data_IF_399362431943
#
_entry.id   IF_399362431943
#
_cell.length_a   1.000
_cell.length_b   1.000
_cell.length_c   1.000
_cell.angle_alpha   90.00
_cell.angle_beta   90.00
_cell.angle_gamma   90.00
#
_symmetry.space_group_name_H-M   'P 1'
#
loop_
_entity.id
_entity.type
_entity.pdbx_description
1 polymer ?
#
# COMPACT_ATOMS: atom_id res chain seq x y z
N UNK A 1 -32.35 14.17 0.45
CA UNK A 1 -30.93 14.06 0.63
C UNK A 1 -29.94 13.88 1.48
N UNK A 2 -29.14 12.44 1.12
CA UNK A 2 -28.50 12.02 2.39
C UNK A 2 -26.95 12.71 2.01
N UNK A 3 -26.92 13.22 2.96
CA UNK A 3 -25.90 14.34 3.63
C UNK A 3 -24.41 14.15 2.81
N UNK A 4 -23.95 15.35 1.79
CA UNK A 4 -22.60 15.39 1.77
C UNK A 4 -21.67 15.03 2.59
N UNK A 5 -22.00 15.66 3.87
CA UNK A 5 -20.69 16.08 4.84
C UNK A 5 -20.54 14.21 5.51
N UNK A 6 -21.33 13.40 5.58
CA UNK A 6 -21.17 12.25 5.77
C UNK A 6 -19.81 11.55 5.04
N UNK A 7 -19.79 11.43 3.31
CA UNK A 7 -18.98 11.25 2.48
C UNK A 7 -17.92 11.88 2.67
N UNK A 8 -17.80 13.10 2.93
CA UNK A 8 -16.15 13.94 3.23
C UNK A 8 -15.81 13.18 4.49
N UNK A 9 -16.73 12.95 5.63
CA UNK A 9 -16.21 12.50 6.52
C UNK A 9 -15.37 11.16 6.79
N UNK A 10 -16.04 10.15 5.74
CA UNK A 10 -15.31 9.04 5.29
C UNK A 10 -14.28 8.91 4.72
N UNK A 11 -14.09 10.05 3.40
CA UNK A 11 -12.85 10.38 3.02
C UNK A 11 -11.83 10.63 3.49
N UNK A 12 -12.09 11.92 4.63
CA UNK A 12 -10.93 11.98 5.50
C UNK A 12 -10.60 11.08 6.50
N UNK A 13 -11.43 9.90 6.93
CA UNK A 13 -11.42 9.38 7.75
C UNK A 13 -10.26 8.38 6.98
N UNK A 14 -10.67 7.31 5.63
CA UNK A 14 -10.02 6.62 5.24
C UNK A 14 -8.62 7.25 4.45
N UNK A 15 -8.63 8.53 4.43
CA UNK A 15 -7.27 9.04 3.54
C UNK A 15 -6.11 8.97 4.99
N UNK A 16 -6.91 9.35 6.61
CA UNK A 16 -6.31 9.35 7.81
C UNK A 16 -5.40 8.10 8.00
N UNK A 17 -6.91 6.84 8.17
CA UNK A 17 -6.23 5.52 8.28
C UNK A 17 -4.99 5.13 6.77
N UNK A 18 -5.74 5.26 5.72
CA UNK A 18 -4.27 5.24 4.47
C UNK A 18 -2.71 5.19 5.33
N UNK A 19 -3.04 6.83 5.44
CA UNK A 19 -1.18 7.11 5.97
C UNK A 19 -0.73 6.40 7.10
N UNK A 20 -1.88 6.33 8.22
CA UNK A 20 -1.50 5.11 8.88
C UNK A 20 -0.77 4.14 8.90
N UNK A 21 -1.73 3.48 7.48
CA UNK A 21 -1.50 2.38 7.00
C UNK A 21 -0.07 1.77 6.39
N UNK A 22 0.10 3.08 5.87
CA UNK A 22 1.61 3.33 4.65
C UNK A 22 2.13 3.26 5.54
N UNK A 23 2.68 4.11 6.53
CA UNK A 23 3.58 4.03 7.64
C UNK A 23 3.79 2.94 8.36
N UNK A 24 2.82 2.11 9.11
CA UNK A 24 3.06 1.08 9.30
C UNK A 24 3.55 -0.41 8.98
N UNK A 25 3.03 -0.43 7.64
CA UNK A 25 3.61 -1.30 6.63
C UNK A 25 4.74 -0.96 5.84
N UNK A 26 5.51 0.15 5.96
CA UNK A 26 6.97 0.21 5.78
C UNK A 26 7.96 -0.44 7.04
N UNK A 27 7.00 0.05 8.30
CA UNK A 27 8.13 -0.82 9.31
C UNK A 27 7.86 -1.91 9.84
N UNK A 28 6.68 -2.52 8.98
CA UNK A 28 6.46 -4.16 9.51
C UNK A 28 7.28 -4.94 7.88
N UNK A 29 7.45 -4.35 7.13
CA UNK A 29 8.12 -4.86 6.14
C UNK A 29 9.97 -4.87 6.49
N UNK A 30 10.11 -3.74 6.78
CA UNK A 30 11.60 -3.60 7.51
C UNK A 30 11.89 -4.41 8.50
N UNK A 31 11.08 -4.78 9.23
CA UNK A 31 11.16 -5.74 10.64
C UNK A 31 11.54 -7.27 10.19
N UNK A 32 10.45 -7.55 9.50
CA UNK A 32 10.40 -8.80 8.80
C UNK A 32 11.35 -8.90 7.97
N UNK A 33 12.06 -8.14 7.24
CA UNK A 33 13.83 -8.40 6.13
C UNK A 33 14.77 -8.63 7.53
N UNK A 34 14.70 -7.94 8.27
CA UNK A 34 15.47 -7.83 9.54
C UNK A 34 16.21 -9.44 9.73
N UNK A 35 14.86 -9.89 10.29
CA UNK A 35 14.54 -11.45 10.42
C UNK A 35 15.57 -12.30 9.97
N UNK A 36 15.27 -12.10 8.63
CA UNK A 36 16.12 -13.30 7.81
C UNK A 36 17.21 -12.46 7.09
N UNK A 37 17.84 -10.91 7.12
CA UNK A 37 19.15 -10.70 6.75
C UNK A 37 19.61 -10.05 7.92
N UNK A 38 21.02 -10.63 7.98
CA UNK A 38 21.53 -9.66 9.11
C UNK A 38 21.67 -8.37 9.12
N UNK A 39 21.64 -7.67 9.70
CA UNK A 39 22.20 -6.19 10.09
C UNK A 39 23.99 -6.58 10.27
N UNK A 40 24.35 -6.69 8.78
CA UNK A 40 25.79 -6.26 8.27
C UNK A 40 26.03 -4.72 8.17
N UNK A 41 27.02 -4.14 7.84
CA UNK A 41 27.28 -2.73 7.76
C UNK A 41 27.52 -2.10 6.23
N UNK A 42 26.45 -3.63 5.54
CA UNK A 42 25.96 -3.06 3.88
C UNK A 42 24.53 -2.93 3.86
N UNK A 43 24.66 -2.25 2.71
CA UNK A 43 23.38 -1.83 1.76
C UNK A 43 22.34 -3.14 1.66
N UNK A 44 22.56 -4.35 2.12
CA UNK A 44 21.99 -5.11 1.72
C UNK A 44 20.38 -5.69 2.07
N UNK A 45 20.25 -5.31 3.46
CA UNK A 45 18.60 -5.02 4.03
C UNK A 45 18.00 -4.16 3.17
N UNK A 46 18.05 -3.33 3.09
CA UNK A 46 17.59 -1.57 2.01
C UNK A 46 17.45 -1.78 0.70
N UNK A 47 18.29 -2.67 0.11
CA UNK A 47 18.18 -3.52 -1.23
C UNK A 47 17.16 -4.85 -1.39
N UNK A 48 17.05 -5.47 -0.56
CA UNK A 48 16.25 -6.55 -0.25
C UNK A 48 14.79 -5.87 -0.21
N UNK A 49 14.25 -4.85 0.60
CA UNK A 49 14.00 -3.65 1.34
C UNK A 49 13.06 -3.29 -0.36
N UNK A 50 14.25 -2.24 -1.05
CA UNK A 50 13.26 -2.22 -2.03
C UNK A 50 12.77 -2.89 -2.98
N UNK A 51 13.52 -3.97 -3.44
CA UNK A 51 13.18 -5.32 -4.38
C UNK A 51 11.26 -5.72 -3.62
N UNK A 52 11.33 -5.82 -2.65
CA UNK A 52 10.09 -6.47 -2.09
C UNK A 52 8.85 -5.66 -1.55
N UNK A 53 8.99 -4.03 -1.84
CA UNK A 53 8.32 -3.15 -1.78
C UNK A 53 7.85 -2.65 -3.54
N UNK A 54 8.74 -3.05 -3.85
CA UNK A 54 8.52 -2.57 -5.85
C UNK A 54 7.54 -3.74 -6.16
N UNK A 55 8.29 -5.21 -6.03
CA UNK A 55 7.08 -6.50 -6.11
C UNK A 55 5.60 -6.21 -5.68
N UNK A 56 5.67 -5.99 -4.66
CA UNK A 56 4.16 -5.26 -3.29
C UNK A 56 3.19 -4.71 -4.51
N UNK A 57 4.21 -2.90 -4.63
CA UNK A 57 3.58 -2.00 -5.69
C UNK A 57 3.21 -3.02 -6.57
N UNK A 58 3.40 -3.46 -7.78
CA UNK A 58 3.26 -4.02 -8.93
C UNK A 58 2.05 -4.58 -9.25
N UNK A 59 2.01 -5.81 -8.18
CA UNK A 59 0.98 -6.53 -7.66
C UNK A 59 -0.21 -5.56 -7.36
N UNK A 60 -0.23 -4.80 -6.27
CA UNK A 60 -1.39 -4.28 -5.92
C UNK A 60 -1.87 -3.08 -7.49
N UNK A 61 -0.43 -2.01 -7.30
CA UNK A 61 -1.12 -1.53 -8.59
C UNK A 61 -1.94 -1.99 -9.67
N UNK A 62 -1.44 -3.27 -10.44
CA UNK A 62 -1.86 -4.24 -11.31
C UNK A 62 -3.68 -5.07 -10.72
N UNK A 63 -3.56 -5.37 -9.85
CA UNK A 63 -5.22 -5.97 -9.01
C UNK A 63 -6.01 -4.29 -8.93
N UNK A 64 -5.70 -3.08 -8.62
CA UNK A 64 -6.27 -1.98 -8.73
C UNK A 64 -6.90 -1.48 -10.12
N UNK A 65 -6.16 -1.60 -11.64
CA UNK A 65 -5.88 -1.28 -12.45
C UNK A 65 -7.02 -2.68 -13.39
N UNK A 66 -6.71 -4.26 -13.13
CA UNK A 66 -7.73 -4.60 -13.38
C UNK A 66 -9.43 -4.62 -12.92
N UNK A 67 -9.45 -4.21 -11.85
CA UNK A 67 -10.57 -3.84 -10.58
C UNK A 67 -11.18 -2.43 -11.37
N UNK A 68 -10.64 -1.39 -11.83
CA UNK A 68 -11.13 -0.09 -13.13
C UNK A 68 -11.61 -0.63 -13.73
N UNK A 69 -10.57 -1.60 -14.56
CA UNK A 69 -11.45 -2.06 -15.83
C UNK A 69 -12.95 -2.51 -16.00
N UNK A 70 -12.97 -3.89 -15.14
CA UNK A 70 -14.23 -4.44 -14.86
C UNK A 70 -15.10 -3.33 -14.50
N UNK A 71 -14.67 -2.37 -13.68
CA UNK A 71 -16.24 -1.22 -13.52
C UNK A 71 -16.87 -0.70 -14.95
N UNK A 72 -15.40 -0.23 -15.68
CA UNK A 72 -15.76 0.14 -17.19
C UNK A 72 -16.77 -0.50 -17.85
N UNK A 73 -16.32 -1.74 -17.83
CA UNK A 73 -16.89 -3.02 -18.72
C UNK A 73 -18.59 -3.14 -18.49
N UNK A 74 -18.76 -2.51 -17.25
CA UNK A 74 -20.51 -2.88 -17.46
C UNK A 74 -21.43 -1.88 -17.43
N UNK A 75 -20.91 -0.32 -17.83
CA UNK A 75 -21.48 0.65 -17.94
C UNK A 75 -21.19 0.77 -19.76
N UNK A 76 -20.67 -0.23 -20.63
CA UNK A 76 -20.40 0.23 -21.54
C UNK A 76 -21.85 -1.39 -22.45
#
# INVERSE_FOLDING_TARGET
MRGPYLTTMIALMTAAFGLIAALAWNTAIQDFIKLFVPAGKGVGPEFVYAIVITVIAILVINSLGKLADKDQTIIK
#
